data_IF_043356467454
#
_entry.id   IF_043356467454
#
_cell.length_a   1.000
_cell.length_b   1.000
_cell.length_c   1.000
_cell.angle_alpha   90.00
_cell.angle_beta   90.00
_cell.angle_gamma   90.00
#
_symmetry.space_group_name_H-M   'P 1'
#
loop_
_entity.id
_entity.type
_entity.pdbx_description
1 polymer ?
#
# COMPACT_ATOMS: atom_id res chain seq x y z
N UNK A 1 -15.44 4.04 34.46
CA UNK A 1 -14.16 4.76 34.12
C UNK A 1 -13.61 4.74 33.20
N UNK A 2 -13.70 4.97 32.23
CA UNK A 2 -12.87 4.74 31.22
C UNK A 2 -12.23 5.84 30.83
N UNK A 3 -10.69 5.48 30.74
CA UNK A 3 -9.84 6.95 31.01
C UNK A 3 -9.55 7.71 29.76
N UNK A 4 -10.19 9.41 30.48
CA UNK A 4 -10.38 10.31 29.06
C UNK A 4 -8.56 10.51 28.45
N UNK A 5 -7.75 9.61 29.22
CA UNK A 5 -6.56 9.39 27.96
C UNK A 5 -6.80 9.32 26.68
N UNK A 6 -7.62 8.03 26.29
CA UNK A 6 -7.84 7.69 25.12
C UNK A 6 -8.17 9.17 24.20
N UNK A 7 -8.85 9.90 24.72
CA UNK A 7 -9.90 10.81 23.76
C UNK A 7 -8.36 11.60 22.55
N UNK A 8 -7.59 11.91 23.53
CA UNK A 8 -6.53 13.32 22.70
C UNK A 8 -5.07 12.20 22.10
N UNK A 9 -5.41 10.78 21.56
CA UNK A 9 -4.57 10.35 21.26
C UNK A 9 -4.51 10.40 19.55
N UNK A 10 -3.30 10.77 19.00
CA UNK A 10 -2.74 11.58 17.72
C UNK A 10 -3.38 10.09 16.93
N UNK A 11 -3.84 10.14 15.12
CA UNK A 11 -4.37 9.40 14.56
C UNK A 11 -3.01 8.52 13.61
N UNK A 12 -1.98 9.59 14.03
CA UNK A 12 -0.78 9.25 13.43
C UNK A 12 0.06 7.88 14.46
N UNK A 13 -0.31 8.57 15.83
CA UNK A 13 0.75 7.23 17.04
C UNK A 13 -0.46 6.24 17.05
N UNK A 14 -1.64 6.57 17.15
CA UNK A 14 -2.50 5.06 17.01
C UNK A 14 -1.90 4.22 15.83
N UNK A 15 -1.78 4.71 14.48
CA UNK A 15 -1.12 4.62 13.61
C UNK A 15 0.15 3.30 13.93
N UNK A 16 0.93 3.86 14.09
CA UNK A 16 2.14 3.20 14.32
C UNK A 16 2.24 2.13 14.99
N UNK A 17 1.69 2.37 16.34
CA UNK A 17 1.70 1.35 17.38
C UNK A 17 0.47 0.13 16.84
N UNK A 18 -0.39 0.21 16.61
CA UNK A 18 -1.13 -0.69 15.59
C UNK A 18 -0.32 -1.13 14.72
N UNK A 19 0.84 -0.92 14.07
CA UNK A 19 1.30 -1.64 12.30
C UNK A 19 2.77 -2.20 13.85
N UNK A 20 3.08 -1.67 15.03
CA UNK A 20 3.81 -2.05 15.57
C UNK A 20 3.08 -3.43 15.95
N UNK A 21 2.06 -3.55 16.74
CA UNK A 21 1.79 -4.69 17.71
C UNK A 21 0.85 -5.72 16.63
N UNK A 22 0.25 -5.50 15.63
CA UNK A 22 -0.42 -6.19 14.66
C UNK A 22 0.42 -6.36 13.28
N UNK A 23 1.53 -6.14 13.20
CA UNK A 23 2.16 -6.78 11.49
C UNK A 23 3.34 -7.01 12.17
N UNK A 24 4.17 -5.98 12.71
CA UNK A 24 5.37 -6.46 12.76
C UNK A 24 5.87 -7.86 13.14
N UNK A 25 6.51 -8.34 12.49
CA UNK A 25 6.68 -10.04 12.80
C UNK A 25 5.68 -10.96 12.49
N UNK A 26 4.41 -10.87 12.01
CA UNK A 26 3.39 -11.13 11.44
C UNK A 26 3.20 -11.28 10.17
N UNK A 27 3.23 -10.24 9.05
CA UNK A 27 4.03 -10.20 7.49
C UNK A 27 5.40 -10.19 7.43
N UNK A 28 5.62 -10.25 6.30
CA UNK A 28 6.54 -10.09 5.13
C UNK A 28 7.14 -9.27 5.39
N UNK A 29 8.43 -8.45 5.45
CA UNK A 29 9.07 -6.94 5.63
C UNK A 29 8.60 -6.23 4.37
N UNK A 30 8.46 -6.65 3.22
CA UNK A 30 7.89 -5.80 1.90
C UNK A 30 6.63 -5.29 1.93
N UNK A 31 5.92 -6.06 2.75
CA UNK A 31 4.63 -5.67 3.15
C UNK A 31 4.39 -4.93 4.11
N UNK A 32 5.68 -4.71 5.32
CA UNK A 32 5.69 -4.24 6.31
C UNK A 32 6.18 -2.66 5.64
N UNK A 33 6.47 -2.49 4.92
CA UNK A 33 7.76 -1.02 4.64
C UNK A 33 6.43 0.04 3.73
N UNK A 34 5.34 -0.75 3.20
CA UNK A 34 4.39 -0.55 2.64
C UNK A 34 3.53 0.35 3.98
N UNK A 35 2.98 -0.32 4.96
CA UNK A 35 2.99 0.35 6.01
C UNK A 35 3.31 0.95 7.09
N UNK A 36 4.89 0.95 7.15
CA UNK A 36 5.82 2.35 7.74
C UNK A 36 5.18 3.78 6.21
N UNK A 37 5.10 3.53 5.01
CA UNK A 37 5.28 4.27 3.73
C UNK A 37 4.02 4.76 4.25
N UNK A 38 2.68 4.11 4.72
CA UNK A 38 1.17 4.53 4.86
C UNK A 38 1.12 5.50 6.47
N UNK A 39 1.97 5.09 7.04
CA UNK A 39 2.38 5.91 8.43
C UNK A 39 3.04 7.33 8.28
N UNK A 40 4.29 7.43 7.38
CA UNK A 40 4.55 8.51 7.04
C UNK A 40 3.85 9.83 6.24
N UNK A 41 2.64 8.80 5.73
CA UNK A 41 1.99 9.67 4.61
C UNK A 41 0.82 10.52 5.78
N UNK A 42 0.40 9.50 6.78
CA UNK A 42 -0.39 10.21 7.76
C UNK A 42 -0.07 11.10 8.51
N UNK A 43 1.40 10.90 8.68
CA UNK A 43 1.72 11.94 9.67
C UNK A 43 2.14 13.73 8.90
N UNK A 44 2.09 13.04 7.52
CA UNK A 44 2.36 14.46 6.75
C UNK A 44 1.12 15.06 6.29
N UNK A 45 0.34 14.22 6.22
CA UNK A 45 -1.65 14.59 5.80
C UNK A 45 -2.30 15.28 7.25
N UNK A 46 -1.70 14.44 8.30
CA UNK A 46 -3.16 14.58 8.91
C UNK A 46 -2.20 14.68 10.47
N UNK A 47 -0.99 15.59 10.87
CA UNK A 47 -0.07 15.15 12.23
C UNK A 47 -1.02 15.58 13.29
N UNK A 48 -2.02 16.29 13.34
CA UNK A 48 -2.73 16.68 14.34
C UNK A 48 -4.10 15.66 15.10
N UNK A 49 -4.36 15.57 13.72
CA UNK A 49 -5.47 14.89 13.76
C UNK A 49 -5.80 13.52 14.99
N UNK A 50 -6.80 13.62 15.83
CA UNK A 50 -7.07 12.78 16.77
C UNK A 50 -7.70 11.81 16.04
N UNK A 51 -7.52 10.45 16.94
CA UNK A 51 -8.51 9.55 16.34
C UNK A 51 -10.23 9.15 16.82
N UNK A 52 -10.15 10.04 17.93
CA UNK A 52 -11.98 10.58 18.13
C UNK A 52 -12.44 11.61 17.36
N UNK A 53 -11.39 12.62 16.69
CA UNK A 53 -12.13 13.06 15.65
C UNK A 53 -12.24 12.90 13.93
N UNK A 54 -11.62 11.22 13.95
CA UNK A 54 -11.87 10.74 12.61
C UNK A 54 -13.41 10.42 11.68
N UNK A 55 -13.93 11.12 11.81
CA UNK A 55 -15.06 11.54 11.11
C UNK A 55 -15.25 11.32 9.27
N UNK A 56 -16.28 10.55 8.80
CA UNK A 56 -16.02 10.10 7.25
C UNK A 56 -15.83 11.46 6.43
N UNK A 57 -16.11 12.59 6.54
CA UNK A 57 -15.45 13.34 5.75
C UNK A 57 -14.15 13.90 5.73
N UNK A 58 -13.12 14.12 7.33
CA UNK A 58 -11.98 14.08 7.54
C UNK A 58 -11.48 12.54 6.53
N UNK A 59 -12.16 11.62 6.49
CA UNK A 59 -11.26 10.48 5.98
C UNK A 59 -11.49 10.58 4.52
N UNK A 60 -12.54 11.00 4.15
CA UNK A 60 -12.86 10.99 2.32
C UNK A 60 -11.86 11.86 2.01
N UNK A 61 -11.33 13.60 3.11
CA UNK A 61 -10.30 14.50 2.78
C UNK A 61 -8.73 14.06 2.72
N UNK A 62 -8.89 13.13 3.64
CA UNK A 62 -7.21 12.33 3.96
C UNK A 62 -7.20 11.16 2.28
N UNK A 63 -7.80 10.94 2.13
CA UNK A 63 -7.81 10.02 0.82
C UNK A 63 -7.65 10.84 -0.31
N UNK A 64 -8.46 12.24 -0.45
CA UNK A 64 -8.50 12.62 -1.62
C UNK A 64 -7.27 13.67 -1.62
N UNK A 65 -6.53 13.85 -0.68
CA UNK A 65 -5.13 14.70 -0.75
C UNK A 65 -4.21 13.75 -0.92
N UNK A 66 -4.24 12.45 -0.75
CA UNK A 66 -3.03 11.40 -0.97
C UNK A 66 -3.26 11.43 -2.72
N UNK A 67 -4.20 11.36 -3.19
CA UNK A 67 -4.71 10.68 -4.69
C UNK A 67 -4.25 11.40 -5.02
N UNK A 68 -4.28 13.40 -4.87
CA UNK A 68 -3.49 14.43 -5.70
C UNK A 68 -2.42 13.62 -5.93
N UNK A 69 -1.42 13.05 -5.45
CA UNK A 69 0.14 12.52 -5.83
C UNK A 69 0.10 11.44 -6.06
N UNK A 70 -0.73 10.25 -6.37
CA UNK A 70 -1.08 9.21 -6.31
C UNK A 70 -1.50 9.07 -7.44
N UNK A 71 -1.17 7.17 -8.26
CA UNK A 71 -2.49 6.59 -8.67
C UNK A 71 -3.61 5.98 -8.35
N UNK A 72 -4.68 5.84 -8.79
CA UNK A 72 -6.28 5.27 -8.20
C UNK A 72 -5.76 3.98 -7.68
N UNK A 73 -4.82 3.17 -7.91
CA UNK A 73 -4.46 2.06 -6.94
C UNK A 73 -3.57 1.93 -6.01
N UNK A 74 -2.84 2.58 -6.08
CA UNK A 74 -2.00 2.96 -4.79
C UNK A 74 -3.00 3.52 -4.06
N UNK A 75 -3.85 4.63 -4.45
CA UNK A 75 -4.51 4.97 -3.36
C UNK A 75 -5.72 4.33 -2.64
N UNK A 76 -6.31 3.41 -3.31
CA UNK A 76 -6.74 2.19 -2.94
C UNK A 76 -5.79 0.93 -2.10
N UNK A 77 -4.57 1.11 -1.84
CA UNK A 77 -4.24 0.04 -1.21
C UNK A 77 -3.77 0.88 -0.05
N UNK A 78 -3.65 2.27 -0.39
CA UNK A 78 -3.35 3.15 0.86
C UNK A 78 -4.75 2.88 1.92
N UNK A 79 -5.79 2.88 1.38
CA UNK A 79 -7.28 2.94 2.09
C UNK A 79 -7.49 1.68 2.83
N UNK A 80 -6.99 0.43 1.83
CA UNK A 80 -7.09 -1.21 2.72
C UNK A 80 -5.92 -1.16 3.68
N UNK A 81 -4.80 -0.68 4.04
CA UNK A 81 -3.84 -0.42 4.87
C UNK A 81 -4.38 0.55 6.10
N UNK A 82 -5.01 1.63 5.71
CA UNK A 82 -5.76 2.48 7.22
C UNK A 82 -6.86 1.40 7.48
N UNK A 83 -8.04 0.93 7.02
CA UNK A 83 -8.93 0.51 6.93
C UNK A 83 -8.91 -0.25 8.43
N UNK A 84 -8.02 -1.57 8.28
CA UNK A 84 -7.68 -2.50 9.12
C UNK A 84 -7.65 -1.63 11.06
N UNK A 85 -6.67 -0.84 10.76
CA UNK A 85 -6.34 0.19 11.87
C UNK A 85 -7.72 0.78 12.50
N UNK A 86 -8.26 1.03 11.23
CA UNK A 86 -9.51 1.94 11.56
C UNK A 86 -10.86 1.32 12.31
N UNK A 87 -10.81 0.29 11.71
CA UNK A 87 -11.74 -0.98 12.04
C UNK A 87 -11.83 -1.23 13.69
N UNK A 88 -10.12 -1.32 13.97
CA UNK A 88 -9.90 -1.60 15.35
C UNK A 88 -10.27 -0.57 16.18
N UNK A 89 -9.86 0.44 15.99
CA UNK A 89 -10.35 1.65 16.50
C UNK A 89 -11.35 2.30 17.01
N UNK A 90 -12.67 1.28 16.32
CA UNK A 90 -13.68 1.12 16.19
C UNK A 90 -14.09 0.15 17.18
N UNK A 91 -14.10 -0.68 16.68
CA UNK A 91 -14.33 -1.48 17.77
C UNK A 91 -13.75 -1.91 19.17
N UNK A 92 -12.95 -1.02 19.31
CA UNK A 92 -12.33 -0.27 20.72
C UNK A 92 -12.96 0.73 21.42
N UNK A 93 -13.68 1.34 20.70
CA UNK A 93 -14.61 2.27 20.83
C UNK A 93 -14.14 3.73 20.77
N UNK A 94 -12.72 4.30 20.09
CA UNK A 94 -12.19 4.82 20.41
C UNK A 94 -12.73 5.78 19.36
N UNK A 95 -13.19 5.28 17.77
CA UNK A 95 -14.12 5.70 16.77
C UNK A 95 -15.32 4.93 17.20
N UNK A 96 -16.60 6.39 16.57
CA UNK A 96 -18.00 6.45 17.35
C UNK A 96 -18.80 5.44 15.71
N UNK A 97 -18.33 5.86 14.68
CA UNK A 97 -18.24 4.66 13.65
C UNK A 97 -17.66 4.69 12.78
N UNK A 98 -17.96 3.44 11.79
CA UNK A 98 -16.95 3.24 10.80
C UNK A 98 -16.56 4.67 9.75
N UNK A 99 -15.38 5.16 10.15
CA UNK A 99 -15.24 6.77 8.65
C UNK A 99 -14.83 5.80 7.09
N UNK A 100 -14.32 4.46 7.12
CA UNK A 100 -14.44 4.33 5.61
C UNK A 100 -14.97 3.76 4.82
N UNK A 101 -16.16 3.65 5.25
CA UNK A 101 -17.25 2.88 4.98
C UNK A 101 -17.94 3.47 3.62
N UNK A 102 -18.26 3.17 2.36
CA UNK A 102 -18.51 3.83 1.31
C UNK A 102 -17.82 5.22 1.04
N UNK A 103 -16.16 4.63 1.11
CA UNK A 103 -15.17 5.97 0.81
C UNK A 103 -15.32 5.97 -0.69
N UNK A 104 -14.83 7.31 -1.62
CA UNK A 104 -14.31 7.03 -3.10
C UNK A 104 -12.76 6.72 -3.10
N UNK A 105 -12.84 6.37 -3.99
CA UNK A 105 -11.29 5.77 -4.23
C UNK A 105 -10.83 6.74 -5.30
N UNK A 106 -10.29 7.99 -5.31
CA UNK A 106 -9.89 8.80 -6.83
C UNK A 106 -8.28 8.87 -6.76
N UNK A 107 -7.26 9.19 -7.70
CA UNK A 107 -6.27 9.12 -8.45
C UNK A 107 -6.09 9.61 -9.31
N UNK A 108 -4.70 9.62 -9.42
CA UNK A 108 -4.30 10.37 -11.04
C UNK A 108 -4.46 8.97 -12.17
N UNK A 109 -4.66 10.10 -13.48
CA UNK A 109 -5.02 9.12 -14.35
C UNK A 109 -3.82 7.99 -14.39
N UNK A 110 -3.68 6.26 -14.44
CA UNK A 110 -2.67 5.45 -14.77
C UNK A 110 -1.55 6.30 -15.93
N UNK A 111 -0.01 6.57 -15.72
CA UNK A 111 0.83 6.24 -16.59
C UNK A 111 0.37 5.00 -17.70
N UNK A 112 0.58 5.62 -19.34
CA UNK A 112 0.37 4.57 -20.16
C UNK A 112 0.98 3.10 -19.53
N UNK A 113 0.29 2.00 -19.73
CA UNK A 113 0.76 0.47 -19.00
C UNK A 113 1.73 0.36 -20.23
N UNK A 114 3.04 0.11 -19.43
CA UNK A 114 4.14 -0.04 -20.41
C UNK A 114 4.21 -1.41 -20.32
N UNK A 115 4.05 -2.04 -21.96
CA UNK A 115 3.58 -3.27 -22.43
C UNK A 115 4.51 -3.92 -21.43
N UNK A 116 3.85 -5.08 -20.80
CA UNK A 116 5.06 -6.25 -20.12
C UNK A 116 5.35 -7.27 -20.38
N UNK A 117 5.38 -7.54 -21.92
CA UNK A 117 5.01 -8.99 -22.70
C UNK A 117 6.04 -8.34 -23.92
N UNK A 118 7.18 -9.48 -24.42
CA UNK A 118 7.66 -9.71 -25.88
C UNK A 118 6.69 -9.93 -26.60
N UNK A 119 6.05 -9.18 -27.85
CA UNK A 119 5.80 -10.04 -28.91
C UNK A 119 6.99 -11.48 -29.80
N UNK A 120 6.59 -12.27 -30.77
CA UNK A 120 6.80 -13.21 -30.60
C UNK A 120 8.47 -12.96 -31.56
N UNK A 121 7.98 -11.72 -32.40
CA UNK A 121 9.46 -11.32 -33.19
C UNK A 121 10.53 -10.96 -32.19
N UNK A 122 9.87 -10.00 -31.17
CA UNK A 122 10.71 -9.31 -30.12
C UNK A 122 11.29 -10.88 -29.36
N UNK A 123 10.81 -11.80 -29.07
CA UNK A 123 11.06 -12.71 -28.17
C UNK A 123 12.42 -13.55 -29.05
N UNK A 124 12.06 -13.82 -30.46
CA UNK A 124 12.59 -14.39 -30.98
C UNK A 124 14.12 -14.04 -31.30
N UNK A 125 14.45 -12.21 -31.44
CA UNK A 125 15.33 -11.46 -31.32
C UNK A 125 16.66 -11.19 -30.17
N UNK A 126 15.34 -11.41 -28.97
CA UNK A 126 16.05 -11.21 -27.76
C UNK A 126 16.70 -12.97 -27.51
N UNK A 127 16.81 -13.57 -27.53
CA UNK A 127 17.25 -15.14 -28.24
C UNK A 127 18.04 -15.32 -28.56
N UNK A 128 17.77 -14.93 -30.06
CA UNK A 128 19.32 -14.50 -31.20
C UNK A 128 20.63 -13.92 -30.64
N UNK A 129 20.46 -12.60 -29.91
CA UNK A 129 21.20 -12.15 -28.93
C UNK A 129 21.58 -12.82 -27.68
N UNK A 130 21.19 -14.12 -27.03
CA UNK A 130 21.69 -14.26 -26.34
C UNK A 130 22.98 -15.38 -26.15
N UNK A 131 24.42 -14.87 -25.34
CA UNK A 131 25.61 -15.36 -25.36
C UNK A 131 25.64 -16.31 -24.64
N UNK A 132 25.15 -17.57 -25.08
CA UNK A 132 25.54 -18.87 -24.20
C UNK A 132 26.73 -19.66 -23.85
N UNK A 133 27.24 -19.19 -22.85
CA UNK A 133 28.70 -19.56 -22.63
C UNK A 133 28.76 -20.66 -21.83
N UNK A 134 29.65 -21.76 -21.61
CA UNK A 134 30.06 -22.95 -20.78
C UNK A 134 29.26 -22.62 -19.26
N UNK A 135 29.89 -21.84 -18.41
CA UNK A 135 29.16 -21.61 -17.56
C UNK A 135 27.71 -20.63 -17.51
N UNK A 136 26.64 -20.97 -16.46
CA UNK A 136 25.67 -20.50 -16.33
C UNK A 136 25.68 -19.21 -16.11
N UNK A 137 24.76 -18.18 -16.72
CA UNK A 137 24.85 -16.68 -16.73
C UNK A 137 23.05 -16.54 -16.64
N UNK A 138 23.11 -15.21 -16.74
CA UNK A 138 21.66 -14.43 -17.19
C UNK A 138 21.11 -15.06 -18.15
N UNK A 139 22.03 -14.90 -19.65
CA UNK A 139 21.42 -15.81 -20.53
C UNK A 139 20.99 -17.15 -21.05
N UNK A 140 21.50 -17.94 -19.96
CA UNK A 140 20.84 -19.21 -19.44
C UNK A 140 19.46 -19.24 -19.00
N UNK A 141 19.47 -18.68 -17.96
CA UNK A 141 18.07 -18.08 -17.56
C UNK A 141 16.81 -17.37 -18.14
N UNK A 142 17.16 -16.72 -18.53
CA UNK A 142 16.34 -16.13 -19.90
C UNK A 142 16.01 -16.83 -21.17
N UNK A 143 17.10 -17.74 -21.31
CA UNK A 143 16.76 -19.16 -22.67
C UNK A 143 15.49 -20.10 -21.66
N UNK A 144 15.91 -20.21 -20.08
CA UNK A 144 15.38 -21.66 -20.08
C UNK A 144 13.76 -20.91 -19.63
N UNK A 145 13.83 -19.71 -19.13
CA UNK A 145 12.27 -18.59 -19.35
C UNK A 145 11.41 -18.78 -20.24
N UNK A 146 12.07 -18.49 -21.65
CA UNK A 146 11.41 -18.67 -22.79
C UNK A 146 11.17 -19.78 -23.60
N UNK A 147 12.09 -20.87 -23.10
CA UNK A 147 11.37 -21.97 -23.61
C UNK A 147 10.17 -22.77 -22.89
N UNK A 148 10.29 -22.81 -21.51
CA UNK A 148 9.79 -23.13 -20.59
C UNK A 148 8.16 -22.59 -19.87
N UNK A 149 7.96 -21.18 -20.36
CA UNK A 149 7.21 -20.49 -19.93
C UNK A 149 7.02 -20.24 -18.47
N UNK A 150 8.22 -20.49 -17.55
CA UNK A 150 7.97 -20.73 -16.19
C UNK A 150 7.82 -19.24 -15.64
N UNK A 151 7.29 -19.05 -13.93
CA UNK A 151 6.98 -17.64 -13.55
C UNK A 151 7.74 -18.07 -12.76
#
# INVERSE_FOLDING_TARGET
MRNDENTTELFCNYYKEWVNVYKKDAIREATLAKYRMTQKWVEKLVPDLKVSELTRTMYQQLLNDYAKEHERQTTLDFHHQLKGAILDAVDEGLIERDPTRKAIIKGKTPKVKKIKYLNQFELHTLIAHLDIKEKPNWDWFILLVAKTGMR
#
